data_IF_855575014556
#
_entry.id   IF_855575014556
#
_cell.length_a   1.000
_cell.length_b   1.000
_cell.length_c   1.000
_cell.angle_alpha   90.00
_cell.angle_beta   90.00
_cell.angle_gamma   90.00
#
_symmetry.space_group_name_H-M   'P 1'
#
loop_
_entity.id
_entity.type
_entity.pdbx_description
1 polymer ?
#
# COMPACT_ATOMS: atom_id res chain seq x y z
N UNK A 1 6.88 -3.34 17.49
CA UNK A 1 5.22 -3.05 17.39
C UNK A 1 5.45 -1.46 16.33
N UNK A 2 6.74 -1.16 16.29
CA UNK A 2 6.68 0.07 15.75
C UNK A 2 7.35 -0.01 14.14
N UNK A 3 8.28 -1.24 14.54
CA UNK A 3 9.16 -1.54 12.92
C UNK A 3 8.15 -1.59 12.02
N UNK A 4 7.19 -2.46 11.53
CA UNK A 4 5.64 -2.53 10.52
C UNK A 4 5.63 -1.64 10.42
N UNK A 5 5.01 -0.46 11.17
CA UNK A 5 4.95 1.00 10.71
C UNK A 5 5.90 1.64 9.81
N UNK A 6 7.17 1.73 10.19
CA UNK A 6 8.26 2.40 9.42
C UNK A 6 8.81 1.55 8.28
N UNK A 7 8.31 0.51 8.21
CA UNK A 7 8.65 -0.08 7.22
C UNK A 7 7.96 -1.69 6.88
N UNK A 8 6.48 -1.19 6.53
CA UNK A 8 5.77 -2.33 6.02
C UNK A 8 6.24 -3.10 5.03
N UNK A 9 6.74 -3.62 4.25
CA UNK A 9 7.71 -3.75 2.92
C UNK A 9 8.49 -4.59 3.24
N UNK A 10 9.71 -4.64 4.30
CA UNK A 10 9.98 -5.89 5.07
C UNK A 10 9.13 -7.20 5.84
N UNK A 11 7.97 -6.22 6.61
CA UNK A 11 7.26 -7.53 6.80
C UNK A 11 6.24 -8.06 5.92
N UNK A 12 6.36 -7.84 4.28
CA UNK A 12 5.74 -8.08 3.55
C UNK A 12 6.73 -9.21 2.75
N UNK A 13 7.87 -8.73 2.61
CA UNK A 13 9.37 -9.48 2.09
C UNK A 13 9.38 -10.72 2.90
N UNK A 14 9.45 -10.57 4.30
CA UNK A 14 9.81 -11.58 5.76
C UNK A 14 8.37 -12.89 5.38
N UNK A 15 6.99 -12.17 4.74
CA UNK A 15 5.89 -13.30 4.92
C UNK A 15 5.70 -14.05 3.70
N UNK A 16 6.79 -13.24 2.75
CA UNK A 16 6.97 -13.95 1.32
C UNK A 16 7.98 -14.86 1.15
N UNK A 17 9.04 -14.77 1.64
CA UNK A 17 10.15 -15.96 2.54
C UNK A 17 10.14 -16.60 3.08
N UNK A 18 8.46 -16.58 3.75
CA UNK A 18 7.83 -17.53 5.11
C UNK A 18 6.79 -18.49 4.21
N UNK A 19 5.98 -17.94 3.36
CA UNK A 19 5.37 -18.63 1.84
C UNK A 19 5.69 -18.79 1.37
N UNK A 20 6.88 -18.84 0.30
CA UNK A 20 6.98 -19.11 -0.94
C UNK A 20 8.31 -20.09 -0.27
N UNK A 21 8.44 -20.53 0.74
CA UNK A 21 10.14 -21.32 1.17
C UNK A 21 9.42 -22.74 0.37
N UNK A 22 10.01 -23.07 -0.47
CA UNK A 22 9.85 -24.59 -1.03
C UNK A 22 9.13 -24.94 -2.09
N UNK A 23 8.42 -23.75 -2.51
CA UNK A 23 7.61 -23.26 -3.66
C UNK A 23 8.58 -23.07 -5.36
N UNK A 24 8.20 -23.39 -6.42
CA UNK A 24 8.76 -23.23 -7.02
C UNK A 24 7.71 -21.83 -7.82
N UNK A 25 8.40 -21.28 -8.82
CA UNK A 25 8.22 -19.91 -9.37
C UNK A 25 6.93 -20.85 -10.49
N UNK A 26 6.77 -21.68 -10.79
CA UNK A 26 5.73 -22.10 -11.33
C UNK A 26 4.06 -22.19 -10.37
N UNK A 27 4.50 -23.19 -8.86
CA UNK A 27 3.75 -22.91 -8.15
C UNK A 27 3.14 -21.47 -7.54
N UNK A 28 4.22 -20.46 -7.55
CA UNK A 28 3.76 -19.51 -7.29
C UNK A 28 3.09 -18.66 -7.78
N UNK A 29 2.33 -18.45 -9.26
CA UNK A 29 1.73 -18.06 -10.19
C UNK A 29 0.59 -18.17 -9.59
N UNK A 30 -0.40 -17.45 -8.75
CA UNK A 30 -1.55 -17.39 -8.39
C UNK A 30 -1.68 -17.66 -6.12
N UNK A 31 -1.01 -17.62 -6.15
CA UNK A 31 -0.96 -17.82 -4.35
C UNK A 31 -1.31 -16.44 -4.45
N UNK A 32 -2.62 -16.26 -3.59
CA UNK A 32 -2.97 -15.56 -2.90
C UNK A 32 -1.95 -15.02 -1.95
N UNK A 33 -1.69 -13.83 -1.64
CA UNK A 33 -0.36 -13.58 -0.34
C UNK A 33 -1.37 -12.99 0.18
N UNK A 34 -1.38 -13.69 1.78
CA UNK A 34 -2.15 -13.51 3.07
C UNK A 34 -1.67 -11.78 3.37
N UNK A 35 -1.09 -11.30 2.86
CA UNK A 35 -1.20 -9.38 3.16
C UNK A 35 -2.05 -8.72 4.00
N UNK A 36 -3.40 -8.70 3.25
CA UNK A 36 -4.66 -8.54 4.12
C UNK A 36 -4.95 -9.21 5.32
N UNK A 37 -4.68 -10.69 5.34
CA UNK A 37 -4.82 -11.16 6.97
C UNK A 37 -3.77 -10.92 7.51
N UNK A 38 -2.87 -10.94 7.31
CA UNK A 38 -1.00 -10.82 7.92
C UNK A 38 -2.05 -9.21 8.84
N UNK A 39 -1.78 -8.18 8.02
CA UNK A 39 -2.06 -7.14 8.56
C UNK A 39 -3.16 -7.12 9.40
N UNK A 40 -4.31 -7.30 8.95
CA UNK A 40 -5.60 -7.21 10.10
C UNK A 40 -5.62 -8.02 11.02
N UNK A 41 -4.51 -9.03 11.09
CA UNK A 41 -4.52 -10.31 12.43
C UNK A 41 -3.38 -9.07 13.41
N UNK A 42 -2.47 -8.29 12.59
CA UNK A 42 -1.77 -7.24 13.43
C UNK A 42 -2.22 -6.04 14.47
N UNK A 43 -3.37 -5.68 13.91
CA UNK A 43 -4.06 -4.43 13.65
C UNK A 43 -5.47 -4.61 13.97
N UNK A 44 -5.66 -5.73 14.95
CA UNK A 44 -6.85 -6.48 15.56
C UNK A 44 -7.86 -5.27 16.49
N UNK A 45 -7.30 -4.58 16.53
CA UNK A 45 -7.76 -3.46 17.99
C UNK A 45 -7.72 -1.99 17.63
N UNK A 46 -8.69 -0.98 18.10
CA UNK A 46 -8.66 0.47 17.81
C UNK A 46 -7.54 0.58 18.55
N UNK A 47 -6.67 0.21 19.57
CA UNK A 47 -5.63 0.82 20.24
C UNK A 47 -4.15 0.84 19.09
N UNK A 48 -4.35 -0.47 18.24
CA UNK A 48 -3.02 -0.92 17.61
C UNK A 48 -3.84 -0.30 16.31
N UNK A 49 -4.30 0.09 15.60
CA UNK A 49 -4.55 0.39 14.42
C UNK A 49 -4.46 2.25 14.76
N UNK A 50 -4.72 2.71 15.89
CA UNK A 50 -4.39 4.15 16.29
C UNK A 50 -3.00 4.45 16.16
N UNK A 51 -2.05 3.64 16.56
CA UNK A 51 -1.02 3.75 16.23
C UNK A 51 -0.13 3.97 14.96
N UNK A 52 -1.25 3.46 14.06
CA UNK A 52 -0.62 3.62 12.01
C UNK A 52 -0.83 5.43 12.03
N UNK A 53 0.18 6.10 11.97
CA UNK A 53 0.08 7.76 11.13
C UNK A 53 -1.35 7.92 10.66
N UNK A 54 -2.20 8.56 10.60
CA UNK A 54 -2.83 9.24 9.57
C UNK A 54 -2.54 10.41 8.49
N UNK A 55 -2.43 9.98 7.20
CA UNK A 55 -1.86 11.16 6.25
C UNK A 55 -3.11 12.51 6.40
N UNK A 56 -2.72 13.97 6.53
CA UNK A 56 -3.66 14.81 6.47
C UNK A 56 -2.31 15.65 5.41
N UNK A 57 -2.57 16.51 4.97
CA UNK A 57 -2.10 17.60 4.18
C UNK A 57 -0.47 18.10 5.19
N UNK A 58 -0.71 18.16 6.63
CA UNK A 58 0.27 18.74 7.41
C UNK A 58 1.35 17.90 7.82
N UNK A 59 0.98 16.25 7.75
CA UNK A 59 1.76 15.66 8.03
C UNK A 59 2.66 14.23 6.88
N UNK A 60 2.07 14.40 5.56
CA UNK A 60 3.15 13.88 4.61
C UNK A 60 4.15 14.18 4.21
N UNK A 61 4.95 15.35 4.63
CA UNK A 61 6.12 15.78 4.38
C UNK A 61 7.41 15.32 5.84
N UNK A 62 6.54 14.86 6.55
CA UNK A 62 6.58 14.32 7.98
C UNK A 62 7.06 13.13 8.67
N UNK A 63 6.30 12.44 7.68
CA UNK A 63 6.20 11.14 7.85
C UNK A 63 7.30 9.97 6.79
N UNK A 64 8.29 9.33 7.02
CA UNK A 64 9.23 8.56 6.50
C UNK A 64 8.71 7.87 5.31
N UNK A 65 9.26 7.98 3.87
CA UNK A 65 9.39 7.10 3.16
C UNK A 65 8.58 5.85 2.94
N UNK A 66 7.58 5.35 2.60
CA UNK A 66 7.53 4.03 2.38
C UNK A 66 6.75 3.58 4.00
N UNK A 67 6.52 4.29 4.63
CA UNK A 67 5.43 4.17 6.20
C UNK A 67 4.25 3.39 5.98
N UNK A 68 3.76 2.71 6.75
CA UNK A 68 2.49 2.43 6.70
C UNK A 68 1.67 3.47 7.42
N UNK A 69 0.51 3.92 6.46
CA UNK A 69 -0.29 5.41 6.65
C UNK A 69 -1.87 4.47 6.93
N UNK A 70 -2.71 5.39 7.40
CA UNK A 70 -4.52 5.48 7.37
C UNK A 70 -4.53 6.46 6.37
N UNK A 71 -5.28 6.76 5.95
CA UNK A 71 -5.95 7.99 5.46
C UNK A 71 -7.50 8.13 5.49
N UNK A 72 -7.95 9.50 5.36
CA UNK A 72 -9.73 9.65 5.38
C UNK A 72 -9.66 9.93 3.79
N UNK A 73 -10.86 9.30 2.88
CA UNK A 73 -11.24 10.21 1.63
C UNK A 73 -12.65 10.13 2.01
N UNK A 74 -13.28 11.32 1.06
CA UNK A 74 -14.57 11.19 1.12
C UNK A 74 -15.27 10.22 -0.26
N UNK A 75 -16.13 9.30 0.03
CA UNK A 75 -16.56 8.61 -0.29
C UNK A 75 -18.43 9.20 -0.86
N UNK A 76 -18.29 9.84 -2.30
CA UNK A 76 -19.11 10.61 -2.92
C UNK A 76 -20.34 9.72 -3.72
N UNK A 77 -21.05 9.44 -2.92
CA UNK A 77 -22.55 8.83 -3.89
C UNK A 77 -22.93 9.61 -4.76
N UNK A 78 -22.72 8.74 -5.92
CA UNK A 78 -23.29 9.72 -7.71
C UNK A 78 -24.64 9.11 -8.06
N UNK A 79 -25.21 8.54 -7.60
CA UNK A 79 -26.13 7.47 -7.78
C UNK A 79 -26.01 6.09 -9.19
N UNK A 80 -24.83 6.80 -9.62
CA UNK A 80 -24.05 5.95 -10.36
C UNK A 80 -23.52 4.44 -10.10
N UNK A 81 -22.84 4.76 -8.65
CA UNK A 81 -21.80 3.79 -8.19
C UNK A 81 -21.59 4.12 -7.57
N UNK A 82 -20.81 3.02 -6.56
CA UNK A 82 -19.56 4.03 -5.75
C UNK A 82 -17.95 3.04 -5.94
N UNK A 83 -17.48 4.05 -6.73
CA UNK A 83 -15.78 3.79 -6.81
C UNK A 83 -14.85 4.41 -5.72
N UNK A 84 -13.78 3.69 -5.21
CA UNK A 84 -13.13 4.32 -4.56
C UNK A 84 -11.74 4.15 -5.32
N UNK A 85 -10.82 4.77 -5.53
CA UNK A 85 -9.72 5.14 -6.19
C UNK A 85 -8.67 5.72 -5.80
N UNK A 86 -7.22 5.12 -5.24
CA UNK A 86 -6.30 6.34 -5.02
C UNK A 86 -4.86 6.53 -6.10
N UNK A 87 -4.88 7.49 -6.05
CA UNK A 87 -4.08 8.04 -6.70
C UNK A 87 -2.59 8.64 -5.96
N UNK A 88 -1.50 7.80 -6.98
CA UNK A 88 -0.16 7.77 -6.11
C UNK A 88 0.60 9.21 -7.19
N UNK A 89 0.97 10.50 -6.95
CA UNK A 89 1.76 10.13 -7.92
C UNK A 89 3.81 10.13 -7.23
N UNK A 90 4.40 9.57 -8.27
CA UNK A 90 5.32 9.54 -8.09
C UNK A 90 6.45 10.39 -8.83
N UNK A 91 7.61 11.18 -8.36
CA UNK A 91 8.24 11.71 -9.30
C UNK A 91 9.72 11.13 -9.43
N UNK A 92 9.85 10.51 -10.56
CA UNK A 92 11.24 9.85 -11.08
C UNK A 92 12.15 10.31 -11.81
N UNK A 93 13.66 10.52 -11.84
CA UNK A 93 14.60 11.17 -12.12
C UNK A 93 14.71 10.07 -13.40
N UNK A 94 14.28 10.40 -14.39
CA UNK A 94 14.52 9.45 -15.76
C UNK A 94 16.19 10.04 -15.56
N UNK A 95 16.98 8.66 -16.62
CA UNK A 95 18.39 8.71 -16.72
C UNK A 95 18.84 10.00 -17.82
N UNK A 96 18.27 10.97 -18.13
CA UNK A 96 18.97 11.89 -18.95
C UNK A 96 18.92 13.34 -17.66
N UNK A 97 18.27 13.00 -16.60
CA UNK A 97 17.95 14.02 -15.61
C UNK A 97 16.95 14.62 -15.54
N UNK A 98 15.67 14.78 -16.21
CA UNK A 98 14.69 14.99 -16.62
C UNK A 98 13.95 14.73 -15.36
N UNK A 99 12.93 15.20 -14.22
CA UNK A 99 12.00 14.52 -13.59
C UNK A 99 11.15 14.66 -14.37
N UNK A 100 10.16 13.50 -13.93
CA UNK A 100 9.01 12.70 -14.49
C UNK A 100 8.02 12.44 -13.21
N UNK A 101 6.90 12.95 -13.77
CA UNK A 101 6.09 12.52 -12.47
C UNK A 101 4.70 11.67 -13.29
N UNK A 102 4.91 10.85 -12.85
CA UNK A 102 4.14 9.30 -12.91
C UNK A 102 2.95 9.45 -11.75
N UNK A 103 1.70 8.95 -12.41
CA UNK A 103 0.69 9.20 -11.55
C UNK A 103 0.04 7.44 -11.71
N UNK A 104 0.09 6.51 -10.78
CA UNK A 104 -0.58 5.46 -10.18
C UNK A 104 -1.82 5.51 -9.76
N UNK A 105 -2.63 5.25 -10.42
CA UNK A 105 -4.03 4.82 -10.04
C UNK A 105 -4.47 3.12 -9.48
N UNK A 106 -4.93 3.08 -8.14
CA UNK A 106 -5.03 1.88 -7.60
C UNK A 106 -6.71 1.53 -6.98
N UNK A 107 -7.56 1.01 -7.71
CA UNK A 107 -8.85 1.17 -7.75
C UNK A 107 -9.34 -0.69 -7.62
N UNK A 108 -10.42 -0.94 -6.19
CA UNK A 108 -10.91 -2.51 -6.10
C UNK A 108 -11.38 -2.93 -7.20
N UNK A 109 -11.41 -2.24 -8.75
CA UNK A 109 -12.35 -2.92 -10.08
C UNK A 109 -10.83 -3.01 -11.34
N UNK A 110 -9.91 -2.64 -10.77
CA UNK A 110 -8.64 -2.58 -11.89
C UNK A 110 -7.20 -3.03 -11.85
N UNK A 111 -6.75 -4.44 -12.39
CA UNK A 111 -5.51 -4.34 -12.80
C UNK A 111 -4.74 -3.31 -13.64
N UNK A 112 -3.68 -2.93 -13.30
CA UNK A 112 -2.97 -1.67 -13.19
C UNK A 112 -3.34 -1.23 -14.49
N UNK A 113 -4.11 -0.27 -15.07
CA UNK A 113 -3.53 0.64 -16.04
C UNK A 113 -2.95 1.49 -16.70
N UNK A 114 -1.40 1.16 -17.12
CA UNK A 114 -0.30 2.65 -17.25
C UNK A 114 -1.34 4.06 -17.68
N UNK A 115 -1.20 4.77 -17.09
CA UNK A 115 -2.01 6.16 -17.68
C UNK A 115 -0.35 7.15 -18.33
#
# INVERSE_FOLDING_TARGET
>A
MNDIIADPLKAIQELYAKQTQGLRDEELAGTEFGVPEYFAARFDTREKIQQIPLVESRTVDKLPPYSLVRFRGMVQDTELGQDVALFATATITAPNGEEVRVCHRYADNQLSEKV
#
